data_IF_967850185530
#
_entry.id   IF_967850185530
#
_cell.length_a   1.000
_cell.length_b   1.000
_cell.length_c   1.000
_cell.angle_alpha   90.00
_cell.angle_beta   90.00
_cell.angle_gamma   90.00
#
_symmetry.space_group_name_H-M   'P 1'
#
loop_
_entity.id
_entity.type
_entity.pdbx_description
1 polymer ?
#
# COMPACT_ATOMS: atom_id res chain seq x y z
N UNK A 1 -3.95 24.06 25.09
CA UNK A 1 -5.11 23.69 24.20
C UNK A 1 -4.50 22.14 24.17
N UNK A 2 -5.21 21.48 24.36
CA UNK A 2 -5.11 19.91 23.97
C UNK A 2 -5.51 19.70 22.09
N UNK A 3 -4.42 19.35 21.31
CA UNK A 3 -4.01 18.81 20.23
C UNK A 3 -4.89 17.84 19.54
N UNK A 4 -5.37 16.54 20.56
CA UNK A 4 -6.52 16.38 20.63
C UNK A 4 -8.12 15.81 20.78
N UNK A 5 -8.16 17.18 21.43
CA UNK A 5 -9.81 17.88 20.87
C UNK A 5 -10.76 17.71 20.00
N UNK A 6 -11.75 17.15 20.29
CA UNK A 6 -12.99 16.27 18.72
C UNK A 6 -12.81 17.92 18.56
N UNK A 7 -13.27 17.83 17.14
CA UNK A 7 -13.75 19.50 16.28
C UNK A 7 -15.27 18.54 15.87
N UNK A 8 -16.15 19.60 16.48
CA UNK A 8 -17.33 19.46 16.66
C UNK A 8 -18.01 18.24 16.62
N UNK A 9 -17.42 17.51 18.03
CA UNK A 9 -17.86 16.40 17.97
C UNK A 9 -16.82 15.16 17.60
N UNK A 10 -15.84 15.08 16.18
CA UNK A 10 -15.58 14.03 15.52
C UNK A 10 -13.64 14.03 16.23
N UNK A 11 -13.69 12.91 16.60
CA UNK A 11 -12.28 12.80 17.03
C UNK A 11 -11.61 12.69 16.05
N UNK A 12 -9.59 12.59 16.07
CA UNK A 12 -8.92 11.95 15.50
C UNK A 12 -9.33 10.61 14.40
N UNK A 13 -9.77 9.46 15.58
CA UNK A 13 -9.96 7.96 14.67
C UNK A 13 -10.98 8.53 14.16
N UNK A 14 -12.44 9.29 14.43
CA UNK A 14 -13.40 9.13 14.03
C UNK A 14 -13.21 10.21 12.37
N UNK A 15 -12.77 10.65 12.20
CA UNK A 15 -11.75 11.62 11.38
C UNK A 15 -11.07 10.66 10.42
N UNK A 16 -10.19 10.36 10.69
CA UNK A 16 -9.36 8.81 9.51
C UNK A 16 -10.39 7.73 9.33
N UNK A 17 -11.68 7.21 9.89
CA UNK A 17 -12.07 6.42 9.47
C UNK A 17 -13.59 6.72 8.26
N UNK A 18 -13.91 8.45 8.89
CA UNK A 18 -14.51 8.98 7.40
C UNK A 18 -14.06 9.37 6.28
N UNK A 19 -12.76 9.61 6.72
CA UNK A 19 -11.50 10.37 5.85
C UNK A 19 -11.37 9.02 4.53
N UNK A 20 -11.39 7.66 5.24
CA UNK A 20 -11.23 6.43 4.64
C UNK A 20 -12.30 5.83 4.02
N UNK A 21 -13.63 6.15 4.50
CA UNK A 21 -14.32 5.70 3.83
C UNK A 21 -15.52 6.56 2.74
N UNK A 22 -15.08 7.61 2.49
CA UNK A 22 -14.45 9.02 1.71
C UNK A 22 -13.59 9.05 0.33
N UNK A 23 -12.80 7.82 0.86
CA UNK A 23 -11.24 7.38 -0.44
C UNK A 23 -11.96 7.04 -1.82
N UNK A 24 -11.59 8.30 -2.97
CA UNK A 24 -11.93 7.64 -4.18
C UNK A 24 -13.30 7.73 -4.49
N UNK A 25 -14.01 9.12 -3.26
CA UNK A 25 -15.60 9.43 -3.39
C UNK A 25 -15.80 11.08 -2.99
N UNK A 26 -14.69 11.47 -2.75
CA UNK A 26 -14.63 13.30 -2.45
C UNK A 26 -14.82 13.87 -3.21
N UNK A 27 -14.78 13.62 -5.00
CA UNK A 27 -15.36 14.43 -5.81
C UNK A 27 -16.80 14.40 -6.38
N UNK A 28 -16.98 13.07 -5.72
CA UNK A 28 -18.34 12.66 -6.11
C UNK A 28 -19.36 13.51 -4.77
N UNK A 29 -20.19 14.53 -5.16
CA UNK A 29 -20.74 15.49 -4.10
C UNK A 29 -22.17 14.24 -3.03
N UNK A 30 -22.73 13.28 -3.82
CA UNK A 30 -23.64 12.53 -3.59
C UNK A 30 -23.41 11.19 -3.00
N UNK A 31 -22.18 10.84 -3.46
CA UNK A 31 -21.47 9.85 -3.14
C UNK A 31 -20.71 10.41 -0.99
N UNK A 32 -20.49 11.45 -1.66
CA UNK A 32 -19.86 11.68 -0.08
C UNK A 32 -20.81 12.55 0.87
N UNK A 33 -22.14 12.97 0.51
CA UNK A 33 -23.43 13.35 1.23
C UNK A 33 -23.39 11.71 1.85
N UNK A 34 -23.90 10.66 1.18
CA UNK A 34 -24.10 9.18 1.59
C UNK A 34 -23.22 8.76 2.59
N UNK A 35 -22.63 9.28 2.49
CA UNK A 35 -21.39 8.19 3.47
C UNK A 35 -21.28 9.06 4.71
N UNK A 36 -21.56 10.64 4.57
CA UNK A 36 -21.55 11.04 6.09
C UNK A 36 -23.14 11.08 6.49
N UNK A 37 -24.14 10.87 5.76
CA UNK A 37 -25.15 10.29 6.20
C UNK A 37 -25.34 9.11 6.96
N UNK A 38 -24.27 8.15 6.41
CA UNK A 38 -24.32 6.97 7.40
C UNK A 38 -23.81 7.00 8.37
N UNK A 39 -22.93 7.78 8.68
CA UNK A 39 -21.88 7.99 9.75
C UNK A 39 -22.49 8.84 11.00
N UNK A 40 -23.91 9.56 10.48
CA UNK A 40 -24.67 10.12 11.34
C UNK A 40 -23.73 11.48 11.78
N UNK A 41 -22.76 12.16 10.53
CA UNK A 41 -22.37 13.14 10.64
C UNK A 41 -22.70 14.46 9.54
N UNK A 42 -22.88 15.59 9.89
CA UNK A 42 -23.09 16.48 9.09
C UNK A 42 -22.48 17.61 7.84
N UNK A 43 -23.14 17.83 7.10
CA UNK A 43 -22.03 18.37 6.26
C UNK A 43 -21.26 19.90 6.84
N UNK A 44 -21.71 20.37 7.49
CA UNK A 44 -20.98 21.45 8.52
C UNK A 44 -20.57 21.12 9.10
N UNK A 45 -20.72 20.16 10.23
CA UNK A 45 -19.43 19.73 10.98
C UNK A 45 -18.17 18.75 9.95
N UNK A 46 -18.35 18.19 9.42
CA UNK A 46 -17.03 17.11 8.35
C UNK A 46 -16.73 18.68 7.93
N UNK A 47 -16.91 19.67 7.32
CA UNK A 47 -16.59 20.67 6.95
C UNK A 47 -15.63 21.64 7.84
N UNK A 48 -15.96 21.40 9.10
CA UNK A 48 -15.29 21.87 10.15
C UNK A 48 -14.13 21.19 11.15
N UNK A 49 -14.64 20.26 10.84
CA UNK A 49 -13.11 19.15 11.27
C UNK A 49 -12.06 19.07 10.09
N UNK A 50 -12.40 19.05 8.91
CA UNK A 50 -11.66 19.02 8.12
C UNK A 50 -10.91 20.04 8.07
N UNK A 51 -11.28 21.91 8.08
CA UNK A 51 -10.60 23.08 8.15
C UNK A 51 -9.78 22.90 9.81
N UNK A 52 -10.33 22.44 10.63
CA UNK A 52 -9.66 22.01 11.94
C UNK A 52 -8.62 21.42 12.16
N UNK A 53 -8.77 20.06 12.02
CA UNK A 53 -7.28 19.09 11.60
C UNK A 53 -6.50 19.20 10.34
N UNK A 54 -7.11 19.82 9.58
CA UNK A 54 -5.84 20.28 8.33
C UNK A 54 -4.73 21.72 9.14
N UNK A 55 -5.75 22.41 10.02
CA UNK A 55 -4.98 23.65 10.75
C UNK A 55 -3.74 22.89 11.67
N UNK A 56 -4.63 21.98 12.23
CA UNK A 56 -3.52 21.08 13.63
C UNK A 56 -2.55 20.85 13.19
N UNK A 57 -2.72 19.76 11.67
CA UNK A 57 -1.15 18.90 10.77
C UNK A 57 -0.23 20.43 10.35
N UNK A 58 -0.79 21.37 10.10
CA UNK A 58 -0.32 22.55 9.35
C UNK A 58 0.75 23.10 10.32
N UNK A 59 0.22 23.32 11.81
CA UNK A 59 0.79 24.12 13.28
C UNK A 59 2.11 23.41 13.39
N UNK A 60 3.09 24.09 13.09
CA UNK A 60 4.19 23.88 13.28
C UNK A 60 4.63 23.24 14.84
N UNK A 61 3.65 23.76 15.75
CA UNK A 61 4.23 23.38 17.34
C UNK A 61 3.58 22.15 17.73
N UNK A 62 2.39 21.51 16.63
CA UNK A 62 1.74 20.14 16.26
C UNK A 62 1.64 19.47 15.60
N UNK A 63 2.02 19.96 14.40
CA UNK A 63 2.46 19.06 13.51
C UNK A 63 2.77 17.63 13.23
N UNK A 64 4.28 17.37 14.15
CA UNK A 64 4.98 15.99 14.45
C UNK A 64 3.85 15.32 15.78
N UNK A 65 2.98 15.54 16.18
CA UNK A 65 1.87 14.82 16.89
C UNK A 65 0.79 14.06 16.48
N UNK A 66 0.05 15.20 15.82
CA UNK A 66 -0.89 15.12 15.10
C UNK A 66 -0.92 13.81 13.41
N UNK A 67 0.44 14.48 12.82
CA UNK A 67 0.19 13.87 11.84
C UNK A 67 0.64 12.29 12.45
N UNK A 68 1.52 12.01 13.38
CA UNK A 68 2.38 10.75 13.88
C UNK A 68 1.04 9.53 14.06
N UNK A 69 -0.11 10.43 14.82
CA UNK A 69 -1.24 9.85 14.94
C UNK A 69 -2.04 9.30 14.37
N UNK A 70 -2.44 10.35 13.56
CA UNK A 70 -3.47 10.49 11.86
C UNK A 70 -2.92 9.15 11.57
N UNK A 71 -1.55 8.90 10.42
CA UNK A 71 -1.34 8.02 10.05
C UNK A 71 -1.84 6.60 10.23
N UNK A 72 -1.66 5.88 11.17
CA UNK A 72 -1.50 4.63 11.54
C UNK A 72 -3.33 4.37 11.87
N UNK A 73 -4.28 5.47 12.61
CA UNK A 73 -5.58 5.78 12.17
C UNK A 73 -5.99 5.56 11.27
N UNK A 74 -5.65 6.34 10.18
CA UNK A 74 -6.04 6.19 8.67
C UNK A 74 -5.84 4.78 8.18
N UNK A 75 -4.75 4.27 8.14
CA UNK A 75 -4.28 3.14 7.31
C UNK A 75 -4.78 1.59 8.22
N UNK A 76 -5.33 1.88 9.50
CA UNK A 76 -6.36 0.73 10.20
C UNK A 76 -7.62 0.91 9.56
N UNK A 77 -8.46 2.34 9.47
CA UNK A 77 -9.24 2.39 8.54
C UNK A 77 -9.25 1.82 7.51
N UNK A 78 -8.47 1.84 6.50
CA UNK A 78 -8.54 1.86 5.17
C UNK A 78 -8.54 0.44 4.88
N UNK A 79 -7.61 -0.35 5.83
CA UNK A 79 -8.09 -2.16 5.89
C UNK A 79 -8.54 -2.19 5.95
N UNK A 80 -9.62 -2.06 7.40
CA UNK A 80 -10.88 -2.66 7.88
C UNK A 80 -12.03 -1.58 6.24
N UNK A 81 -11.97 -1.00 6.12
CA UNK A 81 -13.08 -0.54 4.59
C UNK A 81 -12.57 -1.81 3.72
N UNK A 82 -11.20 -2.26 3.62
CA UNK A 82 -10.93 -3.08 2.34
C UNK A 82 -11.19 -4.51 2.46
N UNK A 83 -11.69 -4.68 4.09
CA UNK A 83 -12.08 -5.99 4.37
C UNK A 83 -11.01 -7.10 5.12
N UNK A 84 -10.05 -6.08 5.72
CA UNK A 84 -8.99 -6.35 6.34
C UNK A 84 -7.87 -7.06 5.97
N UNK A 85 -6.69 -7.40 5.81
CA UNK A 85 -5.94 -8.14 4.56
C UNK A 85 -5.84 -9.17 4.94
N UNK A 86 -6.00 -10.56 4.11
CA UNK A 86 -6.37 -11.88 4.18
C UNK A 86 -4.73 -12.48 4.38
N UNK A 87 -4.77 -12.71 5.71
CA UNK A 87 -3.88 -13.25 6.49
C UNK A 87 -3.81 -15.06 5.75
N UNK A 88 -2.67 -15.55 5.68
CA UNK A 88 -2.47 -17.23 5.44
C UNK A 88 -1.53 -17.45 6.81
N UNK A 89 -1.26 -18.66 6.93
CA UNK A 89 -0.21 -18.90 8.19
C UNK A 89 0.97 -19.62 7.31
N UNK A 90 2.32 -19.24 8.17
CA UNK A 90 3.35 -19.73 7.05
C UNK A 90 3.10 -20.81 6.27
N UNK A 91 2.93 -21.92 7.11
CA UNK A 91 2.93 -23.22 6.04
C UNK A 91 1.77 -23.31 4.85
N UNK A 92 0.99 -22.76 4.98
CA UNK A 92 0.06 -22.58 4.19
C UNK A 92 0.76 -21.43 2.58
N UNK A 93 1.82 -20.43 3.58
CA UNK A 93 2.10 -19.73 2.19
C UNK A 93 3.21 -20.35 1.22
N UNK A 94 4.24 -21.18 2.44
CA UNK A 94 5.07 -22.08 1.56
C UNK A 94 4.35 -23.21 0.59
N UNK A 95 3.09 -24.22 1.06
CA UNK A 95 2.58 -24.96 0.32
C UNK A 95 1.60 -24.06 -1.03
N UNK A 96 1.17 -22.89 -1.08
CA UNK A 96 0.71 -21.74 -1.85
C UNK A 96 2.21 -21.47 -3.07
N UNK A 97 3.40 -21.38 -2.24
CA UNK A 97 4.48 -21.17 -3.42
C UNK A 97 4.46 -22.58 -3.85
N UNK A 98 4.51 -23.51 -3.32
CA UNK A 98 5.39 -25.06 -3.71
C UNK A 98 4.17 -25.21 -4.78
N UNK A 99 2.87 -25.13 -4.69
CA UNK A 99 1.53 -24.92 -5.80
C UNK A 99 1.89 -24.36 -6.99
N UNK A 100 2.43 -23.55 -6.73
CA UNK A 100 2.88 -22.06 -7.94
C UNK A 100 3.58 -22.89 -8.62
N UNK A 101 5.43 -23.65 -8.02
CA UNK A 101 6.27 -23.71 -8.49
C UNK A 101 6.12 -25.15 -9.61
N UNK A 102 5.04 -26.05 -8.46
CA UNK A 102 4.53 -27.47 -9.48
C UNK A 102 3.88 -27.60 -10.25
N UNK A 103 2.79 -25.93 -10.63
CA UNK A 103 1.58 -26.68 -11.21
C UNK A 103 1.32 -25.19 -12.36
N UNK A 104 2.35 -23.99 -11.82
CA UNK A 104 2.10 -22.58 -12.63
C UNK A 104 0.92 -22.19 -11.72
N UNK A 105 0.88 -20.55 -11.81
CA UNK A 105 0.12 -19.50 -11.09
C UNK A 105 -1.57 -19.91 -10.76
N UNK A 106 -1.36 -19.94 -12.28
CA UNK A 106 -4.22 -20.15 -12.76
C UNK A 106 -3.83 -21.27 -11.64
N UNK A 107 -3.38 -22.42 -12.14
CA UNK A 107 -3.70 -23.70 -11.62
C UNK A 107 -3.28 -23.73 -9.86
N UNK A 108 -2.53 -23.30 -9.52
CA UNK A 108 -2.38 -23.03 -7.95
C UNK A 108 -3.34 -22.29 -7.00
N UNK A 109 -4.15 -21.28 -7.77
CA UNK A 109 -4.60 -20.49 -7.15
C UNK A 109 -6.21 -21.39 -6.95
N UNK A 110 -6.51 -21.71 -7.86
CA UNK A 110 -8.00 -22.60 -8.05
C UNK A 110 -7.45 -23.70 -7.42
N UNK A 111 -6.22 -25.00 -7.04
CA UNK A 111 -5.96 -25.84 -5.66
C UNK A 111 -6.00 -25.40 -4.47
N UNK A 112 -5.72 -24.06 -4.37
CA UNK A 112 -5.21 -23.80 -3.25
C UNK A 112 -6.66 -22.74 -2.37
N UNK A 113 -7.57 -22.37 -3.18
CA UNK A 113 -8.93 -22.14 -3.20
C UNK A 113 -8.87 -20.93 -2.83
N UNK A 114 -7.66 -19.68 -3.07
CA UNK A 114 -7.58 -18.28 -3.17
C UNK A 114 -7.40 -17.51 -4.71
N UNK A 115 -8.15 -16.25 -4.17
CA UNK A 115 -7.93 -15.05 -5.26
C UNK A 115 -6.67 -14.56 -5.72
N UNK A 116 -6.41 -14.23 -6.77
CA UNK A 116 -5.02 -13.47 -6.95
C UNK A 116 -4.89 -12.40 -5.92
N UNK A 117 -5.79 -11.59 -5.48
CA UNK A 117 -5.86 -10.57 -4.62
C UNK A 117 -5.30 -10.94 -3.03
N UNK A 118 -6.05 -12.14 -2.59
CA UNK A 118 -5.74 -12.49 -1.44
C UNK A 118 -4.67 -13.13 -1.59
N UNK A 119 -3.59 -13.53 -2.88
CA UNK A 119 -2.45 -14.18 -2.60
C UNK A 119 -0.99 -12.97 -2.91
N UNK A 120 -1.85 -12.07 -3.19
CA UNK A 120 -0.78 -10.96 -3.68
C UNK A 120 -0.54 -10.27 -2.38
N UNK A 121 -1.82 -9.75 -1.14
CA UNK A 121 -2.25 -9.41 0.01
C UNK A 121 -0.93 -10.82 1.07
N UNK A 122 -1.32 -11.54 1.09
CA UNK A 122 -0.44 -13.00 1.68
C UNK A 122 0.54 -13.07 1.51
N UNK A 123 1.54 -12.72 0.19
CA UNK A 123 2.84 -12.33 -0.38
C UNK A 123 3.73 -11.70 -0.03
N UNK A 124 2.69 -10.38 0.09
CA UNK A 124 3.13 -8.99 0.55
C UNK A 124 3.33 -9.12 2.07
N UNK A 125 2.74 -9.59 3.11
CA UNK A 125 2.62 -9.62 4.31
C UNK A 125 4.39 -10.86 4.93
N UNK A 126 4.21 -11.83 4.13
CA UNK A 126 5.33 -12.76 4.07
C UNK A 126 6.78 -12.32 3.43
N UNK A 127 6.60 -11.95 2.49
CA UNK A 127 7.76 -10.93 1.92
C UNK A 127 8.67 -10.08 2.78
N UNK A 128 7.57 -9.28 3.73
CA UNK A 128 7.77 -8.22 4.84
C UNK A 128 8.26 -8.88 6.06
N UNK A 129 7.49 -10.08 6.27
CA UNK A 129 8.50 -10.55 7.83
C UNK A 129 9.42 -11.49 7.34
N UNK A 130 9.58 -11.94 6.26
CA UNK A 130 11.25 -13.06 6.36
C UNK A 130 11.70 -11.75 6.17
N UNK A 131 11.99 -10.58 5.58
CA UNK A 131 13.14 -9.53 5.50
C UNK A 131 12.98 -9.17 6.63
N UNK A 132 12.24 -8.86 7.70
CA UNK A 132 12.42 -8.48 8.54
C UNK A 132 13.17 -9.38 9.96
N UNK A 133 12.90 -10.83 9.84
CA UNK A 133 13.31 -11.99 11.00
C UNK A 133 13.98 -12.60 9.62
N UNK A 134 14.79 -12.23 9.31
CA UNK A 134 15.80 -12.83 8.43
C UNK A 134 15.91 -15.08 8.71
N UNK A 135 17.23 -14.64 9.75
CA UNK A 135 17.60 -15.69 11.09
C UNK A 135 16.45 -16.45 11.11
N UNK A 136 15.49 -16.39 11.52
CA UNK A 136 14.09 -17.23 11.78
C UNK A 136 13.68 -17.82 10.34
N UNK A 137 13.42 -17.29 9.29
CA UNK A 137 13.32 -17.88 8.04
C UNK A 137 14.21 -18.20 7.00
N UNK A 138 15.49 -18.61 7.78
CA UNK A 138 16.82 -18.88 7.08
C UNK A 138 16.21 -20.42 6.83
N UNK A 139 16.31 -20.51 5.08
CA UNK A 139 15.88 -22.33 4.84
C UNK A 139 14.45 -22.17 4.02
N UNK A 140 13.70 -20.99 4.32
CA UNK A 140 12.22 -20.80 3.29
C UNK A 140 12.21 -21.72 2.05
N UNK A 141 13.21 -21.21 1.34
CA UNK A 141 13.71 -21.77 -0.18
C UNK A 141 13.48 -22.86 0.01
N UNK A 142 14.33 -24.11 0.33
CA UNK A 142 14.61 -25.37 1.09
C UNK A 142 13.35 -25.99 1.00
N UNK A 143 12.24 -25.46 1.68
CA UNK A 143 11.19 -25.73 2.74
C UNK A 143 9.92 -25.62 1.31
N UNK A 144 10.04 -25.09 0.65
CA UNK A 144 9.17 -24.54 -0.62
C UNK A 144 10.10 -25.89 -1.75
N UNK A 145 11.12 -26.17 -1.64
CA UNK A 145 11.63 -27.18 -2.39
C UNK A 145 11.23 -28.37 -2.29
N UNK A 146 11.11 -28.63 -0.66
CA UNK A 146 10.59 -30.41 -0.66
C UNK A 146 9.04 -30.46 -0.35
N UNK A 147 8.14 -29.47 -0.53
CA UNK A 147 6.91 -29.51 -0.73
C UNK A 147 6.94 -29.83 -2.23
N UNK A 148 7.49 -29.10 -2.90
CA UNK A 148 7.21 -29.41 -4.72
C UNK A 148 7.24 -30.09 -5.10
N UNK A 149 8.61 -30.60 -4.56
CA UNK A 149 9.14 -32.21 -4.88
C UNK A 149 8.24 -33.55 -4.68
N UNK A 150 7.38 -33.11 -3.27
CA UNK A 150 6.37 -34.05 -2.99
C UNK A 150 4.78 -33.71 -3.62
N UNK A 151 4.75 -32.56 -4.15
CA UNK A 151 3.92 -32.39 -4.85
C UNK A 151 3.81 -32.79 -6.32
N UNK A 152 4.84 -32.82 -7.32
CA UNK A 152 5.59 -33.59 -8.20
C UNK A 152 5.58 -35.26 -8.05
N UNK A 153 5.88 -35.71 -6.76
CA UNK A 153 5.96 -37.06 -6.92
C UNK A 153 4.56 -37.72 -6.24
N UNK A 154 3.84 -36.79 -6.29
CA UNK A 154 2.16 -36.61 -5.72
C UNK A 154 2.15 -37.58 -4.00
N UNK A 155 3.54 -37.50 -3.75
CA UNK A 155 3.39 -37.99 -1.80
C UNK A 155 2.74 -36.77 -0.73
N UNK A 156 2.66 -35.56 -1.55
CA UNK A 156 1.55 -34.19 -0.99
C UNK A 156 0.68 -34.30 -2.01
N UNK A 157 -0.96 -34.42 -1.70
CA UNK A 157 -1.41 -33.64 -2.43
C UNK A 157 -1.70 -32.08 -2.23
N UNK A 158 -2.42 -31.16 -3.66
CA UNK A 158 -2.70 -29.37 -3.04
C UNK A 158 -3.92 -29.57 -2.11
N UNK A 159 -3.75 -28.59 -1.16
CA UNK A 159 -4.63 -28.37 -0.29
C UNK A 159 -5.26 -27.68 -0.07
N UNK A 160 -6.60 -26.51 -0.15
CA UNK A 160 -6.86 -25.21 0.25
C UNK A 160 -6.06 -25.32 1.44
N UNK A 161 -6.00 -23.33 1.31
CA UNK A 161 -5.31 -22.66 2.23
C UNK A 161 -6.56 -22.06 3.18
N UNK A 162 -6.15 -21.96 4.72
CA UNK A 162 -6.34 -21.06 5.49
C UNK A 162 -6.55 -19.85 5.63
N UNK A 163 -7.59 -19.14 5.06
CA UNK A 163 -8.08 -17.72 5.29
C UNK A 163 -7.92 -17.44 6.60
N UNK A 164 -7.73 -15.93 7.34
CA UNK A 164 -7.80 -15.51 8.42
C UNK A 164 -8.02 -13.79 8.33
N UNK A 165 -8.81 -13.18 8.34
CA UNK A 165 -8.48 -11.92 8.32
C UNK A 165 -8.58 -11.08 9.47
N UNK A 166 -7.18 -10.47 9.11
CA UNK A 166 -6.56 -9.58 10.36
C UNK A 166 -7.44 -8.12 10.03
N UNK A 167 -7.80 -7.69 11.05
CA UNK A 167 -8.54 -6.39 10.77
C UNK A 167 -7.37 -5.73 11.52
N UNK A 168 -6.54 -5.85 11.87
CA UNK A 168 -5.38 -4.99 12.61
C UNK A 168 -4.05 -4.91 11.44
N UNK A 169 -4.05 -5.68 10.52
CA UNK A 169 -3.31 -5.49 9.50
C UNK A 169 -3.87 -4.22 8.80
N UNK A 170 -2.82 -3.07 8.82
CA UNK A 170 -2.95 -2.13 7.57
C UNK A 170 -2.90 -3.24 5.99
N UNK A 171 -3.99 -2.66 5.04
CA UNK A 171 -3.21 -2.94 4.00
C UNK A 171 -2.15 -2.01 3.29
N UNK A 172 -0.97 -2.74 3.32
CA UNK A 172 -0.09 -2.70 2.57
C UNK A 172 -0.08 -2.99 1.38
N UNK A 173 -0.04 -2.09 0.35
CA UNK A 173 -0.01 -2.04 -1.54
C UNK A 173 1.16 -3.52 -1.38
N UNK A 174 -0.01 -4.45 -1.93
CA UNK A 174 0.55 -5.60 -2.04
C UNK A 174 1.46 -5.56 -3.29
N UNK A 175 2.53 -6.58 -3.26
CA UNK A 175 3.30 -6.80 -4.65
C UNK A 175 2.61 -6.64 -5.56
N UNK A 176 3.04 -5.92 -7.22
CA UNK A 176 2.54 -6.40 -8.50
C UNK A 176 2.59 -7.71 -8.56
N UNK A 177 1.53 -8.23 -9.34
CA UNK A 177 1.30 -9.65 -10.18
C UNK A 177 2.71 -10.84 -10.13
N UNK A 178 3.90 -9.45 -10.70
CA UNK A 178 5.02 -10.09 -11.75
C UNK A 178 6.13 -10.02 -10.05
N UNK A 179 5.99 -9.57 -8.91
CA UNK A 179 6.41 -9.63 -7.76
C UNK A 179 6.39 -10.49 -6.62
N UNK A 180 4.69 -11.06 -6.98
CA UNK A 180 3.99 -11.95 -6.10
C UNK A 180 4.38 -13.14 -6.92
N UNK A 181 4.17 -13.44 -8.09
CA UNK A 181 5.12 -14.57 -8.68
C UNK A 181 6.37 -14.66 -7.97
N UNK A 182 7.70 -13.50 -8.33
CA UNK A 182 8.83 -13.71 -8.06
C UNK A 182 9.01 -14.37 -6.43
N UNK A 183 8.32 -13.52 -5.70
CA UNK A 183 8.34 -14.03 -4.06
C UNK A 183 7.97 -15.30 -3.87
N UNK A 184 7.34 -16.30 -5.14
CA UNK A 184 6.93 -17.48 -4.83
C UNK A 184 7.66 -18.31 -5.40
N UNK A 185 9.43 -17.91 -5.90
CA UNK A 185 10.16 -17.91 -6.87
C UNK A 185 11.44 -18.04 -6.44
N UNK A 186 11.82 -17.32 -5.16
CA UNK A 186 13.00 -16.73 -5.12
C UNK A 186 13.33 -16.94 -3.51
N UNK A 187 15.01 -17.45 -2.85
CA UNK A 187 15.52 -17.10 -1.94
C UNK A 187 15.15 -16.08 -1.45
N UNK A 188 14.71 -15.79 -0.41
CA UNK A 188 14.63 -14.28 1.05
C UNK A 188 16.14 -13.57 0.70
N UNK A 189 17.31 -14.44 1.00
CA UNK A 189 18.54 -14.25 1.48
C UNK A 189 19.26 -13.70 -0.30
N UNK A 190 18.86 -14.26 -1.87
CA UNK A 190 19.18 -13.88 -2.57
C UNK A 190 18.52 -12.57 -3.26
N UNK A 191 17.27 -12.67 -2.95
CA UNK A 191 16.52 -11.61 -3.59
C UNK A 191 16.30 -10.10 -2.04
N UNK A 192 17.27 -10.42 -0.94
CA UNK A 192 17.86 -9.31 -0.54
C UNK A 192 18.91 -8.57 -0.52
N UNK A 193 20.02 -9.55 -1.33
CA UNK A 193 21.13 -9.00 -1.83
C UNK A 193 21.00 -8.45 -2.62
N UNK A 194 19.90 -9.18 -3.94
CA UNK A 194 20.17 -8.50 -5.00
C UNK A 194 18.75 -7.56 -5.84
N UNK A 195 18.24 -7.59 -4.60
CA UNK A 195 17.00 -6.54 -5.30
C UNK A 195 17.65 -4.92 -5.15
N UNK A 196 16.83 -3.89 -6.63
CA UNK A 196 17.23 -3.11 -6.35
C UNK A 196 16.38 -2.49 -5.54
N UNK A 197 15.31 -2.80 -4.87
CA UNK A 197 13.99 -2.25 -4.34
C UNK A 197 15.25 -2.00 -2.55
N UNK A 198 15.82 -3.05 -2.32
CA UNK A 198 17.02 -2.66 -1.10
C UNK A 198 17.69 -1.72 -1.25
N UNK A 199 18.23 -1.30 -2.65
CA UNK A 199 19.17 0.09 -2.27
C UNK A 199 18.22 1.10 -2.76
N UNK A 200 16.70 1.13 -3.55
CA UNK A 200 15.69 1.83 -3.54
C UNK A 200 15.21 2.33 -2.30
N UNK A 201 14.50 1.26 -1.23
CA UNK A 201 14.61 1.62 0.21
C UNK A 201 15.21 2.21 0.87
N UNK A 202 16.85 1.92 0.65
CA UNK A 202 17.62 2.50 1.48
C UNK A 202 17.83 3.84 1.15
N UNK A 203 17.40 4.16 -0.36
CA UNK A 203 17.51 5.58 -0.64
C UNK A 203 16.51 6.09 -0.41
N UNK A 204 15.12 5.66 -0.24
CA UNK A 204 13.81 6.11 0.01
C UNK A 204 13.92 5.98 1.96
N UNK A 205 14.96 5.58 2.55
CA UNK A 205 14.93 5.66 3.75
C UNK A 205 16.16 6.69 3.96
N UNK A 206 16.96 6.90 3.39
CA UNK A 206 17.81 7.51 3.77
C UNK A 206 17.19 9.09 3.25
N UNK A 207 16.06 9.14 2.10
CA UNK A 207 15.36 10.62 2.02
C UNK A 207 14.28 10.83 2.93
N UNK A 208 13.62 9.26 3.42
CA UNK A 208 12.60 9.77 4.16
C UNK A 208 13.44 10.06 6.10
N UNK A 209 14.56 9.74 6.22
CA UNK A 209 15.53 10.32 7.43
C UNK A 209 16.25 11.83 7.09
N UNK A 210 16.10 12.14 5.84
CA UNK A 210 16.95 14.07 5.28
C UNK A 210 15.26 14.85 5.02
N UNK A 211 13.74 13.97 4.89
CA UNK A 211 13.02 15.24 5.05
C UNK A 211 11.82 14.10 5.42
N UNK A 212 11.19 14.00 6.89
CA UNK A 212 10.35 12.41 7.31
C UNK A 212 8.92 13.15 6.97
N UNK A 213 8.63 14.92 6.60
CA UNK A 213 7.87 15.95 6.31
C UNK A 213 7.27 15.76 5.07
N UNK A 214 8.29 15.29 3.73
CA UNK A 214 7.75 15.38 2.62
C UNK A 214 6.76 14.18 1.89
N UNK A 215 6.94 13.19 2.79
CA UNK A 215 6.65 11.70 2.16
C UNK A 215 5.16 11.70 2.76
N UNK A 216 4.90 11.79 3.87
CA UNK A 216 3.49 12.03 4.51
C UNK A 216 1.88 13.06 4.57
N UNK A 217 3.10 14.30 4.68
CA UNK A 217 2.26 15.15 4.34
C UNK A 217 2.35 15.12 2.55
N UNK A 218 2.82 15.71 1.79
CA UNK A 218 3.22 15.30 0.54
C UNK A 218 1.68 14.91 -0.24
N UNK A 219 1.35 13.07 0.44
CA UNK A 219 0.58 12.76 -0.16
C UNK A 219 -1.40 13.27 0.64
N UNK A 220 -0.93 13.28 1.71
CA UNK A 220 -2.17 13.72 2.41
C UNK A 220 -2.83 14.62 1.99
N UNK A 221 -1.74 16.03 1.68
CA UNK A 221 -2.35 17.76 1.41
C UNK A 221 -2.33 17.56 -0.24
N UNK A 222 -2.10 16.52 -1.01
CA UNK A 222 -2.07 16.35 -2.19
C UNK A 222 -3.71 15.68 -2.39
N UNK A 223 -3.93 14.56 -1.47
CA UNK A 223 -5.38 14.01 -1.60
C UNK A 223 -6.31 15.57 -1.10
N UNK A 224 -6.33 16.04 -0.07
CA UNK A 224 -7.00 17.06 0.27
C UNK A 224 -7.47 17.95 -0.61
N UNK A 225 -6.30 18.65 -1.34
CA UNK A 225 -6.47 19.86 -2.19
C UNK A 225 -6.37 19.17 -4.10
N UNK A 226 -6.51 17.85 -4.33
CA UNK A 226 -6.89 17.96 -5.31
C UNK A 226 -5.59 17.69 -6.05
N UNK A 227 -4.28 17.46 -5.77
CA UNK A 227 -2.63 17.88 -6.01
C UNK A 227 -2.97 16.45 -6.62
N UNK A 228 -1.60 15.94 -7.67
CA UNK A 228 -0.73 14.84 -7.95
C UNK A 228 -0.92 13.92 -7.09
N UNK A 229 -1.31 12.90 -6.62
CA UNK A 229 -0.89 11.64 -6.01
C UNK A 229 -0.37 10.61 -6.34
N UNK A 230 0.05 9.72 -5.85
CA UNK A 230 0.49 8.05 -6.76
C UNK A 230 -0.64 7.57 -7.14
N UNK A 231 -1.04 7.02 -8.46
CA UNK A 231 -2.25 6.54 -9.14
C UNK A 231 -2.42 7.63 -9.70
N UNK A 232 -1.64 9.21 -10.10
CA UNK A 232 -2.68 9.56 -10.79
C UNK A 232 -1.97 9.42 -12.39
N UNK A 233 -3.28 10.00 -12.99
CA UNK A 233 -2.42 9.73 -14.95
C UNK A 233 -2.37 10.84 -15.03
N UNK A 234 -1.24 11.68 -15.45
CA UNK A 234 -0.46 12.55 -15.85
C UNK A 234 0.22 12.49 -17.20
N UNK A 235 0.20 13.89 -18.03
CA UNK A 235 1.28 14.18 -19.06
C UNK A 235 2.80 14.49 -18.42
N UNK A 236 3.91 13.92 -19.07
CA UNK A 236 4.89 14.90 -18.36
C UNK A 236 5.60 14.94 -19.52
N UNK A 237 6.25 16.44 -19.51
CA UNK A 237 6.12 17.10 -20.66
C UNK A 237 7.77 17.16 -20.31
N UNK A 238 8.69 16.89 -21.96
CA UNK A 238 9.53 16.50 -21.73
C UNK A 238 10.61 17.66 -22.54
N UNK A 239 11.85 17.73 -22.86
CA UNK A 239 12.56 18.90 -22.87
C UNK A 239 12.13 19.03 -24.34
N UNK A 240 12.05 18.19 -25.44
CA UNK A 240 11.70 18.34 -26.29
C UNK A 240 10.19 18.76 -26.99
N UNK A 241 9.74 19.29 -25.93
CA UNK A 241 8.07 19.88 -25.98
C UNK A 241 6.83 18.62 -26.04
N UNK A 242 7.26 17.82 -26.07
CA UNK A 242 6.45 17.18 -25.69
C UNK A 242 5.75 16.20 -24.71
N UNK A 243 4.15 16.06 -24.66
CA UNK A 243 3.79 15.05 -23.78
C UNK A 243 3.63 13.92 -23.90
N UNK A 244 4.15 13.18 -23.07
CA UNK A 244 4.17 11.48 -22.52
C UNK A 244 3.14 11.22 -21.58
N UNK A 245 2.17 10.74 -21.64
CA UNK A 245 1.50 9.63 -21.17
C UNK A 245 1.86 8.82 -19.89
N UNK A 246 1.59 9.06 -18.56
CA UNK A 246 2.51 8.08 -17.51
C UNK A 246 1.36 8.32 -16.43
N UNK A 247 1.34 7.71 -15.57
CA UNK A 247 0.57 6.88 -13.91
C UNK A 247 1.98 6.97 -13.09
N UNK A 248 1.61 8.26 -12.20
CA UNK A 248 2.03 8.48 -10.73
C UNK A 248 2.63 7.24 -10.06
N UNK A 249 3.35 6.80 -9.52
CA UNK A 249 3.68 5.51 -8.55
C UNK A 249 3.82 6.09 -7.32
N UNK A 250 5.00 7.59 -7.16
CA UNK A 250 5.78 7.70 -5.87
C UNK A 250 5.28 9.51 -5.93
N UNK A 251 5.14 10.39 -5.19
CA UNK A 251 5.13 11.58 -5.02
C UNK A 251 6.25 12.26 -3.71
N UNK A 252 7.20 12.85 -4.22
CA UNK A 252 8.47 13.45 -3.29
C UNK A 252 8.06 14.97 -3.69
N UNK A 253 8.26 15.92 -2.53
CA UNK A 253 8.31 17.50 -2.26
C UNK A 253 8.28 18.19 -3.96
N UNK A 254 9.64 17.72 -4.89
CA UNK A 254 9.44 18.51 -5.98
C UNK A 254 9.83 17.71 -7.16
N UNK A 255 9.41 16.47 -7.07
CA UNK A 255 9.51 15.54 -8.26
C UNK A 255 8.46 14.47 -8.35
N UNK A 256 8.05 13.29 -9.49
CA UNK A 256 7.68 12.42 -9.22
C UNK A 256 8.03 11.25 -10.31
N UNK A 257 7.68 9.87 -9.13
CA UNK A 257 8.00 8.69 -9.77
C UNK A 257 6.77 8.36 -10.61
N UNK A 258 7.24 8.48 -11.93
CA UNK A 258 6.06 7.92 -13.15
C UNK A 258 6.34 6.67 -13.75
N UNK A 259 5.26 6.33 -14.02
CA UNK A 259 5.34 5.38 -15.27
C UNK A 259 4.88 5.70 -15.89
N UNK A 260 5.88 5.36 -17.39
CA UNK A 260 4.95 5.95 -18.89
C UNK A 260 3.97 4.46 -19.48
N UNK A 261 2.95 5.50 -20.29
CA UNK A 261 2.06 4.19 -20.42
C UNK A 261 2.81 4.09 -22.00
N UNK A 262 3.66 3.08 -22.79
CA UNK A 262 4.10 2.16 -23.30
C UNK A 262 4.91 1.90 -23.52
N UNK A 263 6.08 1.94 -22.82
CA UNK A 263 7.73 1.36 -22.54
C UNK A 263 7.92 0.89 -20.98
N UNK A 264 6.69 0.92 -20.00
CA UNK A 264 6.89 0.99 -18.81
C UNK A 264 8.10 1.16 -17.95
N UNK A 265 8.83 2.61 -18.45
CA UNK A 265 10.07 2.85 -18.04
C UNK A 265 9.33 3.47 -16.70
N UNK A 266 10.53 3.63 -15.55
CA UNK A 266 9.98 4.21 -14.31
C UNK A 266 11.18 5.64 -14.33
N UNK A 267 10.53 6.82 -14.22
CA UNK A 267 11.86 7.97 -14.01
C UNK A 267 10.91 9.06 -13.06
N UNK A 268 12.01 9.15 -11.91
CA UNK A 268 12.15 10.42 -11.60
C UNK A 268 11.76 11.81 -12.38
N UNK A 269 10.71 12.47 -12.33
CA UNK A 269 10.18 14.28 -13.04
C UNK A 269 10.28 14.88 -12.19
N UNK A 270 10.48 15.78 -12.62
CA UNK A 270 10.48 17.12 -11.16
C UNK A 270 8.78 17.86 -11.88
N UNK A 271 8.32 18.38 -10.08
CA UNK A 271 7.17 18.57 -10.25
C UNK A 271 6.39 19.60 -11.27
N UNK A 272 6.90 20.58 -12.03
CA UNK A 272 7.23 21.16 -13.21
C UNK A 272 6.65 20.90 -14.44
N UNK A 273 7.42 19.74 -14.85
CA UNK A 273 7.34 18.80 -15.84
C UNK A 273 5.83 17.67 -15.93
N UNK A 274 5.53 17.62 -14.80
CA UNK A 274 4.08 17.13 -14.49
C UNK A 274 2.88 17.71 -14.36
N UNK A 275 2.21 17.94 -15.64
CA UNK A 275 0.99 18.38 -16.03
C UNK A 275 -0.69 17.43 -15.61
N UNK A 276 -1.25 17.40 -14.78
CA UNK A 276 -2.30 16.73 -14.37
C UNK A 276 -3.06 16.34 -16.24
N UNK A 277 -3.37 15.03 -16.07
CA UNK A 277 -4.10 14.71 -17.70
C UNK A 277 -5.89 14.54 -17.62
#
# INVERSE_FOLDING_TARGET
>A
MDPFAPINGISLERYAEIGAALDGKDQDKAATAAVLQAEGVSQADWDAAKTGWTARMQDMSLMGRVATAFMPLYQAALAKKQGGAVRISYEDFVHGSALIKAYGFEAAMVAANITMNEWTQAAGYWTNQMSANMMQYAGHSGRIEQEEAQLRSGALQPRHLTKTMDQSAAAQQGPSQAQAIAAANQDPIAAAMNSPAMLQQQAANAAIMQNPLGFGLGQAASFLTGGIVAGSRVFVMWSDGNRYPAQVMQAAPDQYLVSFEGNGAQQWVPANAVVKG
#
